data_IF_935044126862
#
_entry.id   IF_935044126862
#
_cell.length_a   1.000
_cell.length_b   1.000
_cell.length_c   1.000
_cell.angle_alpha   90.00
_cell.angle_beta   90.00
_cell.angle_gamma   90.00
#
_symmetry.space_group_name_H-M   'P 1'
#
loop_
_entity.id
_entity.type
_entity.pdbx_description
1 polymer ?
#
# COMPACT_ATOMS: atom_id res chain seq x y z
N UNK A 1 -12.01 24.82 -23.28
CA UNK A 1 -10.55 24.46 -22.91
C UNK A 1 -11.27 22.57 -22.49
N UNK A 2 -10.83 21.61 -23.08
CA UNK A 2 -11.00 19.96 -22.77
C UNK A 2 -9.46 19.49 -21.90
N UNK A 3 -9.74 19.60 -21.10
CA UNK A 3 -8.65 18.57 -19.69
C UNK A 3 -8.99 17.40 -19.94
N UNK A 4 -7.85 16.15 -20.07
CA UNK A 4 -8.01 15.36 -19.70
C UNK A 4 -6.81 14.74 -18.48
N UNK A 5 -7.28 13.63 -17.52
CA UNK A 5 -6.23 13.76 -16.48
C UNK A 5 -6.52 12.02 -16.71
N UNK A 6 -5.08 11.17 -16.57
CA UNK A 6 -4.90 10.01 -16.55
C UNK A 6 -3.85 9.72 -15.28
N UNK A 7 -4.61 8.55 -14.53
CA UNK A 7 -3.86 8.68 -13.19
C UNK A 7 -3.43 7.17 -12.56
N UNK A 8 -2.70 7.08 -12.18
CA UNK A 8 -2.91 5.61 -11.58
C UNK A 8 -4.17 5.65 -10.58
N UNK A 9 -4.48 4.16 -10.56
CA UNK A 9 -5.07 3.41 -9.94
C UNK A 9 -5.49 3.46 -8.32
N UNK A 10 -4.37 3.95 -7.58
CA UNK A 10 -4.17 3.95 -6.16
C UNK A 10 -4.20 5.08 -5.01
N UNK A 11 -4.44 5.64 -4.73
CA UNK A 11 -4.38 6.93 -3.45
C UNK A 11 -3.93 8.21 -4.09
N UNK A 12 -2.15 7.95 -4.60
CA UNK A 12 -1.26 8.73 -5.58
C UNK A 12 -2.05 9.64 -6.44
N UNK A 13 -2.29 8.67 -7.65
CA UNK A 13 -3.09 8.85 -8.90
C UNK A 13 -4.59 9.45 -8.84
N UNK A 14 -5.10 9.05 -7.66
CA UNK A 14 -6.50 9.64 -7.37
C UNK A 14 -6.27 10.60 -7.32
N UNK A 15 -5.10 11.06 -5.98
CA UNK A 15 -4.89 12.24 -4.90
C UNK A 15 -4.40 13.34 -6.26
N UNK A 16 -3.64 13.48 -6.97
CA UNK A 16 -2.98 14.51 -8.24
C UNK A 16 -4.50 14.47 -8.86
N UNK A 17 -5.16 13.39 -9.83
CA UNK A 17 -6.32 13.68 -10.10
C UNK A 17 -7.31 14.87 -9.45
N UNK A 18 -7.39 14.57 -8.09
CA UNK A 18 -8.50 15.52 -7.36
C UNK A 18 -7.59 17.07 -7.03
N UNK A 19 -6.74 17.00 -6.62
CA UNK A 19 -5.89 18.13 -6.66
C UNK A 19 -5.83 19.07 -7.99
N UNK A 20 -5.56 18.80 -8.99
CA UNK A 20 -5.99 18.82 -10.30
C UNK A 20 -7.38 19.90 -10.73
N UNK A 21 -8.01 19.28 -10.02
CA UNK A 21 -9.56 19.44 -10.57
C UNK A 21 -10.10 20.66 -9.39
N UNK A 22 -9.18 20.55 -8.59
CA UNK A 22 -9.32 21.52 -7.26
C UNK A 22 -8.89 22.71 -7.49
N UNK A 23 -7.48 22.61 -8.49
CA UNK A 23 -6.37 24.01 -9.00
C UNK A 23 -7.66 24.56 -9.72
N UNK A 24 -8.36 23.80 -10.64
CA UNK A 24 -9.23 24.57 -12.00
C UNK A 24 -10.32 24.51 -11.22
N UNK A 25 -10.97 24.74 -10.38
CA UNK A 25 -12.30 25.20 -9.53
C UNK A 25 -11.70 26.70 -8.66
N UNK A 26 -10.85 26.54 -8.35
CA UNK A 26 -9.80 27.41 -7.49
C UNK A 26 -9.89 28.52 -8.32
N UNK A 27 -9.19 28.03 -9.87
CA UNK A 27 -8.54 29.14 -10.64
C UNK A 27 -9.70 30.06 -11.18
N UNK A 28 -10.56 29.08 -11.86
CA UNK A 28 -11.90 29.73 -12.25
C UNK A 28 -12.95 29.73 -11.58
N UNK A 29 -13.41 30.84 -10.74
CA UNK A 29 -14.58 31.53 -9.95
C UNK A 29 -15.75 31.38 -10.73
N UNK A 30 -15.88 31.64 -11.94
CA UNK A 30 -17.15 31.33 -12.13
C UNK A 30 -17.36 30.07 -13.01
N UNK A 31 -18.06 29.47 -12.87
CA UNK A 31 -18.50 27.93 -13.26
C UNK A 31 -18.55 27.82 -14.92
N UNK A 32 -18.71 28.50 -15.55
CA UNK A 32 -18.86 28.51 -16.75
C UNK A 32 -17.44 28.98 -17.88
N UNK A 33 -16.30 29.38 -16.73
CA UNK A 33 -15.35 29.62 -17.26
C UNK A 33 -14.37 28.35 -17.19
N UNK A 34 -14.53 27.32 -15.94
CA UNK A 34 -14.05 26.12 -15.79
C UNK A 34 -13.71 25.08 -17.22
N UNK A 35 -12.90 24.60 -17.20
CA UNK A 35 -12.47 23.60 -18.43
C UNK A 35 -13.29 22.85 -18.10
N UNK A 36 -13.68 21.63 -19.11
CA UNK A 36 -13.82 20.73 -19.35
C UNK A 36 -13.15 19.27 -18.54
N UNK A 37 -13.39 18.40 -17.87
CA UNK A 37 -12.15 17.71 -17.21
C UNK A 37 -12.90 16.16 -17.38
N UNK A 38 -12.30 15.56 -18.24
CA UNK A 38 -12.54 13.98 -18.20
C UNK A 38 -11.16 13.33 -17.72
N UNK A 39 -11.57 12.00 -16.71
CA UNK A 39 -10.77 11.59 -15.82
C UNK A 39 -10.52 10.01 -16.32
N UNK A 40 -9.32 9.31 -16.28
CA UNK A 40 -9.50 7.94 -16.34
C UNK A 40 -7.98 7.22 -15.85
N UNK A 41 -8.66 6.52 -15.19
CA UNK A 41 -7.49 5.56 -14.27
C UNK A 41 -7.63 4.18 -14.63
N UNK A 42 -6.40 3.80 -15.98
CA UNK A 42 -6.77 2.71 -16.20
C UNK A 42 -5.80 1.58 -15.47
N UNK A 43 -6.28 0.30 -15.57
CA UNK A 43 -5.18 -0.67 -15.30
C UNK A 43 -4.06 -0.25 -15.81
N UNK A 44 -2.97 -1.11 -15.38
CA UNK A 44 -1.63 -0.87 -16.07
C UNK A 44 -1.58 -1.77 -17.81
N UNK A 45 -1.59 -2.72 -17.22
CA UNK A 45 -1.86 -3.43 -18.89
C UNK A 45 -3.03 -2.59 -19.60
N UNK A 46 -3.83 -2.18 -19.62
CA UNK A 46 -4.77 -1.15 -20.65
C UNK A 46 -4.19 -0.14 -20.76
N UNK A 47 -3.69 0.17 -20.02
CA UNK A 47 -2.29 1.69 -19.92
C UNK A 47 -1.55 1.40 -21.37
N UNK A 48 -0.77 0.61 -21.04
CA UNK A 48 0.31 0.18 -22.03
C UNK A 48 -0.12 -0.32 -23.15
N UNK A 49 -1.43 -0.71 -23.52
CA UNK A 49 -1.87 -1.49 -24.35
C UNK A 49 -2.68 -0.22 -25.55
N UNK A 50 -3.12 0.71 -25.14
CA UNK A 50 -3.76 1.91 -25.42
C UNK A 50 -2.55 3.03 -25.71
N UNK A 51 -1.36 3.36 -25.04
CA UNK A 51 -0.04 3.90 -25.82
C UNK A 51 0.68 3.10 -26.87
N UNK A 52 0.88 1.73 -26.55
CA UNK A 52 1.24 1.38 -27.97
C UNK A 52 0.10 1.44 -28.92
N UNK A 53 -0.66 2.17 -28.85
CA UNK A 53 -1.17 2.66 -30.26
C UNK A 53 -1.59 3.64 -30.73
N UNK A 54 -0.80 3.88 -31.44
CA UNK A 54 -0.55 5.48 -32.32
C UNK A 54 -1.67 6.11 -32.40
N UNK A 55 -2.83 5.44 -33.38
CA UNK A 55 -4.17 5.84 -33.60
C UNK A 55 -4.85 6.56 -32.36
N UNK A 56 -5.02 6.03 -31.66
CA UNK A 56 -5.95 6.02 -30.30
C UNK A 56 -4.99 7.16 -29.37
N UNK A 57 -3.58 7.23 -29.15
CA UNK A 57 -2.99 7.89 -28.94
C UNK A 57 -2.93 9.81 -29.53
N UNK A 58 -3.02 9.52 -30.92
CA UNK A 58 -3.67 10.94 -31.52
C UNK A 58 -5.19 10.97 -31.30
N UNK A 59 -5.87 10.50 -31.18
CA UNK A 59 -7.20 10.96 -31.20
C UNK A 59 -7.25 11.70 -29.71
N UNK A 60 -6.72 10.91 -28.89
CA UNK A 60 -6.59 11.49 -27.13
C UNK A 60 -6.35 12.82 -27.28
N UNK A 61 -4.97 12.90 -28.52
CA UNK A 61 -4.15 14.46 -28.81
C UNK A 61 -5.09 15.42 -29.27
N UNK A 62 -5.70 15.24 -30.14
CA UNK A 62 -7.03 15.47 -30.90
C UNK A 62 -7.84 16.44 -30.16
N UNK A 63 -8.55 15.15 -29.22
CA UNK A 63 -10.02 15.52 -28.32
C UNK A 63 -9.48 16.52 -27.45
N UNK A 64 -9.00 16.93 -26.83
CA UNK A 64 -8.10 17.04 -25.82
C UNK A 64 -7.10 18.74 -25.80
N UNK A 65 -7.06 19.76 -25.33
CA UNK A 65 -6.41 20.48 -25.28
C UNK A 65 -4.96 20.81 -23.96
N UNK A 66 -5.12 19.68 -23.13
CA UNK A 66 -4.70 19.87 -21.92
C UNK A 66 -4.53 18.40 -21.38
N UNK A 67 -3.45 17.59 -21.50
CA UNK A 67 -3.24 16.22 -20.70
C UNK A 67 -2.43 16.30 -18.98
N UNK A 68 -2.77 15.57 -18.44
CA UNK A 68 -1.94 15.31 -17.22
C UNK A 68 -1.77 13.92 -16.71
N UNK A 69 -1.01 13.62 -16.92
CA UNK A 69 -0.17 12.07 -16.70
C UNK A 69 0.28 12.38 -15.08
N UNK A 70 -0.49 11.47 -14.31
CA UNK A 70 0.04 11.23 -12.84
C UNK A 70 0.19 10.08 -12.09
N UNK A 71 1.24 9.80 -12.07
CA UNK A 71 2.01 9.06 -11.65
C UNK A 71 1.46 7.62 -12.04
N UNK A 72 1.70 7.95 -13.36
CA UNK A 72 1.62 6.81 -14.09
C UNK A 72 2.21 6.78 -15.43
N UNK A 73 2.45 5.54 -16.45
CA UNK A 73 3.16 5.73 -17.85
C UNK A 73 3.32 4.23 -18.56
N UNK A 74 3.18 4.25 -19.36
CA UNK A 74 3.25 3.69 -20.48
C UNK A 74 5.33 2.06 -20.11
N UNK A 75 5.52 1.21 -19.68
CA UNK A 75 6.13 0.21 -19.60
C UNK A 75 6.69 -0.23 -21.14
N UNK A 76 6.06 0.24 -22.00
CA UNK A 76 6.06 -0.69 -23.30
C UNK A 76 7.48 0.78 -24.06
N UNK A 77 8.30 -0.05 -25.01
CA UNK A 77 9.16 0.85 -25.84
C UNK A 77 8.42 2.09 -26.72
N UNK A 78 7.24 0.98 -26.98
CA UNK A 78 6.30 1.77 -28.27
C UNK A 78 5.64 2.76 -27.39
N UNK A 79 5.23 2.67 -26.42
CA UNK A 79 4.26 3.37 -25.56
C UNK A 79 5.01 4.87 -24.99
N UNK A 80 6.57 4.17 -24.72
CA UNK A 80 7.26 5.08 -24.10
C UNK A 80 7.31 6.86 -25.46
N UNK A 81 7.57 6.06 -26.84
CA UNK A 81 8.03 6.49 -27.68
C UNK A 81 6.70 7.38 -28.05
N UNK A 82 5.51 6.93 -27.77
CA UNK A 82 3.94 7.84 -28.45
C UNK A 82 3.88 8.62 -27.38
N UNK A 83 4.09 8.79 -25.93
CA UNK A 83 4.15 9.68 -25.14
C UNK A 83 4.91 10.38 -25.45
N UNK A 84 5.77 10.52 -25.34
CA UNK A 84 7.22 11.57 -26.01
C UNK A 84 7.51 11.89 -27.09
N UNK A 85 6.66 11.43 -28.44
CA UNK A 85 6.60 11.99 -29.57
C UNK A 85 5.44 13.02 -29.92
N UNK A 86 4.07 12.77 -29.49
CA UNK A 86 3.05 12.43 -29.69
C UNK A 86 2.25 13.76 -29.17
N UNK A 87 2.19 12.80 -27.57
CA UNK A 87 1.65 13.52 -26.67
C UNK A 87 2.03 14.24 -25.96
N UNK A 88 3.05 14.64 -25.53
CA UNK A 88 4.35 15.36 -24.80
C UNK A 88 3.87 16.77 -25.10
N UNK A 89 3.55 17.23 -26.21
CA UNK A 89 3.39 18.60 -26.40
C UNK A 89 2.54 19.57 -26.01
N UNK A 90 1.34 18.72 -25.59
CA UNK A 90 0.19 18.87 -24.37
C UNK A 90 0.28 18.56 -23.27
N UNK A 91 1.17 17.68 -22.90
CA UNK A 91 1.10 16.74 -21.30
C UNK A 91 2.09 17.53 -20.92
N UNK A 92 1.22 17.46 -19.17
CA UNK A 92 1.73 18.23 -17.83
C UNK A 92 2.06 16.64 -17.54
N UNK A 93 3.46 16.09 -17.12
CA UNK A 93 3.67 15.10 -16.25
C UNK A 93 3.40 15.29 -15.18
N UNK A 94 3.43 14.69 -13.99
CA UNK A 94 3.94 14.71 -12.71
C UNK A 94 3.80 13.28 -11.99
N UNK A 95 5.21 12.70 -11.99
CA UNK A 95 5.43 11.34 -11.24
C UNK A 95 6.86 11.66 -10.40
N UNK A 96 6.86 10.53 -9.64
CA UNK A 96 7.87 10.43 -8.53
C UNK A 96 8.85 8.87 -8.89
N UNK A 97 8.44 7.92 -9.58
CA UNK A 97 8.59 6.97 -9.89
C UNK A 97 10.34 7.18 -10.87
N UNK A 98 11.51 7.03 -10.38
CA UNK A 98 12.79 7.22 -10.99
C UNK A 98 12.89 6.24 -12.46
N UNK A 99 12.68 5.24 -12.67
CA UNK A 99 11.98 4.28 -13.99
C UNK A 99 11.19 4.83 -15.07
N UNK A 100 10.46 5.67 -14.52
CA UNK A 100 9.36 6.83 -15.89
C UNK A 100 10.04 8.19 -15.97
N UNK A 101 11.63 8.18 -15.00
CA UNK A 101 11.95 9.63 -15.61
C UNK A 101 13.24 9.08 -16.86
N UNK A 102 13.52 7.47 -16.52
CA UNK A 102 14.80 7.08 -17.27
C UNK A 102 14.26 7.01 -18.49
N UNK A 103 13.18 6.40 -18.66
CA UNK A 103 12.36 6.39 -19.84
C UNK A 103 11.99 7.26 -21.01
N UNK A 104 11.61 8.57 -20.10
CA UNK A 104 11.02 9.86 -20.76
C UNK A 104 12.31 11.05 -20.83
N UNK A 105 13.22 10.54 -20.19
CA UNK A 105 14.61 12.06 -19.78
C UNK A 105 14.37 12.30 -21.47
N UNK A 106 14.80 11.33 -22.74
CA UNK A 106 15.18 11.49 -24.06
C UNK A 106 13.93 13.04 -24.78
N UNK A 107 12.96 13.06 -24.00
CA UNK A 107 11.53 13.25 -24.50
C UNK A 107 10.98 14.60 -23.36
N UNK A 108 12.04 14.92 -22.66
CA UNK A 108 11.92 16.00 -21.22
C UNK A 108 10.94 17.18 -21.59
N UNK A 109 12.28 17.79 -22.91
CA UNK A 109 11.82 18.88 -23.90
C UNK A 109 10.13 18.98 -24.76
N UNK A 110 9.69 17.82 -24.96
CA UNK A 110 8.76 17.87 -25.97
C UNK A 110 7.64 17.93 -24.98
N UNK A 111 7.79 17.81 -23.65
CA UNK A 111 6.81 18.11 -22.65
C UNK A 111 5.78 19.42 -22.07
N UNK A 112 5.37 19.60 -22.12
CA UNK A 112 4.32 21.27 -21.93
C UNK A 112 4.95 21.42 -20.20
N UNK A 113 5.04 20.34 -19.65
CA UNK A 113 5.34 20.19 -18.42
C UNK A 113 6.16 18.69 -18.15
N UNK A 114 6.70 18.83 -16.95
CA UNK A 114 7.70 17.76 -16.06
C UNK A 114 8.24 17.86 -15.36
N UNK A 115 7.26 17.06 -14.36
CA UNK A 115 7.87 17.14 -13.40
C UNK A 115 7.90 15.43 -12.30
N UNK A 116 9.06 15.39 -12.46
CA UNK A 116 9.12 13.74 -11.95
C UNK A 116 10.40 14.57 -10.50
N UNK A 117 10.20 14.15 -9.59
CA UNK A 117 11.08 14.06 -8.09
C UNK A 117 10.68 12.24 -7.26
N UNK A 118 11.74 11.79 -7.76
CA UNK A 118 12.60 11.09 -6.23
C UNK A 118 12.40 10.73 -5.00
N UNK A 119 11.98 10.46 -4.28
CA UNK A 119 11.94 10.57 -3.28
C UNK A 119 11.36 11.13 -1.84
N UNK A 120 11.47 12.26 -0.93
CA UNK A 120 10.31 12.38 0.04
C UNK A 120 9.12 13.41 -0.26
N UNK A 121 8.89 13.06 -1.85
CA UNK A 121 7.27 13.45 -2.09
C UNK A 121 6.86 12.59 -2.98
N UNK A 122 5.56 12.10 -2.89
CA UNK A 122 4.38 11.48 -3.80
C UNK A 122 3.84 12.65 -5.00
N UNK A 123 3.62 11.60 -5.59
CA UNK A 123 2.85 12.42 -7.53
C UNK A 123 1.79 13.55 -6.90
N UNK A 124 0.82 13.36 -5.74
CA UNK A 124 -0.21 14.14 -5.27
C UNK A 124 0.49 15.83 -4.48
N UNK A 125 1.55 15.12 -4.04
CA UNK A 125 1.96 16.30 -3.18
C UNK A 125 2.75 17.20 -4.38
N UNK A 126 4.02 16.77 -5.26
CA UNK A 126 4.07 17.52 -6.59
C UNK A 126 3.52 18.23 -7.06
N UNK A 127 2.45 17.50 -7.43
CA UNK A 127 1.31 18.40 -8.17
C UNK A 127 0.81 19.44 -7.39
N UNK A 128 0.52 19.44 -6.23
CA UNK A 128 -0.04 20.57 -4.96
C UNK A 128 1.23 21.31 -5.10
N UNK A 129 2.19 21.39 -5.11
CA UNK A 129 3.23 21.98 -4.86
C UNK A 129 3.59 23.02 -6.08
N UNK A 130 3.77 22.22 -7.55
CA UNK A 130 3.65 23.18 -8.21
C UNK A 130 2.44 23.98 -9.04
N UNK A 131 1.25 23.45 -8.60
CA UNK A 131 0.14 24.45 -8.89
C UNK A 131 -0.18 25.67 -7.61
N UNK A 132 0.45 25.35 -6.31
CA UNK A 132 0.83 26.40 -5.65
C UNK A 132 1.63 27.65 -5.93
N UNK A 133 2.66 27.47 -6.53
CA UNK A 133 3.60 28.27 -7.03
C UNK A 133 2.69 29.03 -8.47
N UNK A 134 1.84 29.11 -8.71
CA UNK A 134 0.72 29.38 -9.86
C UNK A 134 0.05 30.35 -9.56
N UNK A 135 -0.08 30.38 -8.01
CA UNK A 135 -1.27 31.76 -7.47
C UNK A 135 -0.04 32.64 -7.11
N UNK A 136 0.25 33.69 -7.88
CA UNK A 136 0.88 34.69 -7.50
C UNK A 136 0.88 35.03 -5.95
N UNK A 137 1.82 35.53 -5.44
CA UNK A 137 1.35 36.20 -3.74
C UNK A 137 0.66 37.71 -4.03
N UNK A 138 -0.50 37.93 -3.01
CA UNK A 138 -1.60 38.15 -3.47
C UNK A 138 -1.23 39.87 -3.47
N UNK A 139 -1.32 40.53 -4.75
CA UNK A 139 -1.51 41.88 -4.64
C UNK A 139 -3.35 42.34 -4.95
N UNK A 140 -4.27 41.24 -5.58
CA UNK A 140 -5.47 41.52 -6.03
C UNK A 140 -6.80 40.83 -4.67
N UNK A 141 -7.75 41.13 -4.49
CA UNK A 141 -8.93 40.90 -3.97
C UNK A 141 -9.36 38.97 -4.40
N UNK A 142 -9.64 39.18 -5.80
CA UNK A 142 -9.41 38.07 -6.28
C UNK A 142 -8.35 36.85 -6.37
N UNK A 143 -6.91 36.89 -6.63
CA UNK A 143 -6.27 36.36 -5.93
C UNK A 143 -5.92 36.01 -5.17
N UNK A 144 -6.36 36.93 -3.84
CA UNK A 144 -6.35 36.46 -2.79
C UNK A 144 -7.53 35.15 -2.23
N UNK A 145 -8.65 35.38 -2.80
CA UNK A 145 -10.00 34.33 -2.96
C UNK A 145 -9.32 33.34 -3.28
N UNK A 146 -9.07 33.40 -4.66
CA UNK A 146 -8.51 31.72 -5.52
C UNK A 146 -7.34 31.27 -5.09
N UNK A 147 -6.37 31.95 -4.08
CA UNK A 147 -5.57 31.28 -3.01
C UNK A 147 -5.92 30.84 -2.38
N UNK A 148 -6.57 31.09 -1.48
CA UNK A 148 -7.55 30.78 -0.11
C UNK A 148 -8.23 29.58 -0.07
N UNK A 149 -9.08 29.45 -1.09
CA UNK A 149 -9.67 28.35 -1.88
C UNK A 149 -8.90 27.25 -1.95
N UNK A 150 -7.56 27.31 -3.02
CA UNK A 150 -6.78 26.28 -3.13
C UNK A 150 -6.25 26.14 -2.15
N UNK A 151 -5.57 26.93 -1.00
CA UNK A 151 -4.55 26.30 0.07
C UNK A 151 -4.97 25.21 1.08
N UNK A 152 -6.34 25.54 0.49
CA UNK A 152 -7.17 24.52 1.90
C UNK A 152 -7.12 23.03 1.85
N UNK A 153 -6.47 22.94 0.51
CA UNK A 153 -6.22 21.23 -0.11
C UNK A 153 -4.77 20.74 0.25
N UNK A 154 -3.99 21.79 0.66
CA UNK A 154 -2.84 21.64 1.60
C UNK A 154 -3.07 20.19 2.56
N UNK A 155 -3.54 19.99 3.22
CA UNK A 155 -3.79 19.23 4.32
C UNK A 155 -3.98 17.80 3.58
N UNK A 156 -4.91 17.76 2.51
CA UNK A 156 -5.10 16.99 1.79
C UNK A 156 -4.15 16.15 0.98
N UNK A 157 -2.67 17.22 0.34
CA UNK A 157 -2.17 16.47 -0.26
C UNK A 157 -0.65 16.57 0.48
N UNK A 158 -1.11 16.50 1.96
CA UNK A 158 0.15 16.21 3.07
C UNK A 158 -0.43 14.98 3.50
N UNK A 159 -2.01 14.66 3.29
CA UNK A 159 -2.19 13.25 3.79
C UNK A 159 -1.84 11.96 2.76
N UNK A 160 -1.85 12.58 1.30
CA UNK A 160 -1.57 11.38 -0.06
C UNK A 160 -0.30 11.60 0.60
N UNK A 161 0.41 12.15 0.68
CA UNK A 161 2.04 11.82 1.03
C UNK A 161 2.81 11.21 1.65
N UNK A 162 1.49 11.57 3.28
CA UNK A 162 1.88 10.31 4.59
C UNK A 162 1.79 8.98 4.11
N UNK A 163 0.56 8.42 3.70
CA UNK A 163 0.18 7.12 3.22
C UNK A 163 1.27 6.47 1.93
N UNK A 164 1.12 7.50 1.40
CA UNK A 164 2.08 6.69 -0.15
C UNK A 164 3.40 6.53 -0.17
N UNK A 165 4.05 7.57 0.98
CA UNK A 165 5.78 6.93 1.17
C UNK A 165 5.65 6.21 2.71
N UNK A 166 4.54 5.49 3.08
CA UNK A 166 4.40 4.55 3.93
C UNK A 166 5.04 5.13 5.94
N UNK A 167 4.53 6.53 5.59
CA UNK A 167 5.15 7.04 7.04
C UNK A 167 4.13 7.07 8.34
N UNK A 168 2.88 7.12 7.44
CA UNK A 168 1.29 6.49 8.61
C UNK A 168 1.69 7.64 9.20
N UNK A 169 2.04 8.73 9.65
CA UNK A 169 1.53 9.46 10.94
C UNK A 169 0.28 9.65 11.07
N UNK A 170 -0.16 9.81 9.88
CA UNK A 170 -1.89 10.12 10.57
C UNK A 170 -3.06 9.25 10.19
N UNK A 171 -3.53 8.91 11.07
CA UNK A 171 -4.88 7.94 10.62
C UNK A 171 -5.80 7.86 9.44
N UNK A 172 -5.75 9.60 9.62
CA UNK A 172 -6.85 10.17 8.12
C UNK A 172 -6.36 9.78 7.06
N UNK A 173 -4.90 9.63 7.29
CA UNK A 173 -4.03 8.73 5.55
C UNK A 173 -4.25 7.89 5.00
N UNK A 174 -4.53 7.09 6.09
CA UNK A 174 -5.23 5.27 5.65
C UNK A 174 -6.52 5.38 5.27
N UNK A 175 -7.50 6.16 5.73
CA UNK A 175 -8.62 6.26 5.71
C UNK A 175 -8.86 6.70 4.37
N UNK A 176 -7.88 7.55 3.92
CA UNK A 176 -8.53 8.03 1.90
C UNK A 176 -7.57 7.14 1.53
N UNK A 177 -6.68 6.02 1.80
CA UNK A 177 -6.42 5.00 0.86
C UNK A 177 -7.46 3.82 1.20
N UNK A 178 -7.93 3.57 2.25
CA UNK A 178 -8.96 2.45 2.45
C UNK A 178 -10.27 3.13 1.41
N UNK A 179 -10.96 4.48 1.28
CA UNK A 179 -11.65 4.83 0.47
C UNK A 179 -11.50 4.09 -0.75
N UNK A 180 -10.32 4.77 -1.88
CA UNK A 180 -9.59 3.73 -3.02
C UNK A 180 -9.98 2.40 -3.28
N UNK A 181 -9.36 1.98 -1.74
CA UNK A 181 -9.24 0.53 -2.10
C UNK A 181 -10.90 -0.03 -2.05
N UNK A 182 -11.83 0.57 -1.19
CA UNK A 182 -13.34 0.26 -1.11
C UNK A 182 -13.76 0.57 -2.64
N UNK A 183 -14.31 1.69 -2.93
CA UNK A 183 -14.72 2.43 -3.94
C UNK A 183 -13.84 2.39 -5.59
N UNK A 184 -12.94 2.15 -5.51
CA UNK A 184 -12.01 2.33 -6.57
C UNK A 184 -11.91 3.61 -6.88
N UNK A 185 -10.53 3.97 -7.75
CA UNK A 185 -10.40 5.61 -7.88
C UNK A 185 -10.82 6.52 -8.38
N UNK A 186 -12.23 6.05 -9.19
CA UNK A 186 -13.46 6.85 -10.17
C UNK A 186 -13.96 7.27 -8.77
N UNK A 187 -14.82 6.63 -8.22
CA UNK A 187 -15.62 6.94 -7.00
C UNK A 187 -14.98 7.59 -5.86
N UNK A 188 -13.71 7.22 -5.45
CA UNK A 188 -12.98 7.62 -4.52
C UNK A 188 -12.78 9.35 -5.30
N UNK A 189 -12.19 9.41 -6.47
CA UNK A 189 -12.30 10.70 -6.68
C UNK A 189 -13.13 11.80 -6.87
N UNK A 190 -14.45 11.41 -7.00
CA UNK A 190 -15.40 11.44 -6.62
C UNK A 190 -16.54 11.94 -5.54
N UNK A 191 -16.20 11.17 -4.31
CA UNK A 191 -15.86 11.60 -3.15
C UNK A 191 -15.35 12.36 -2.05
N UNK A 192 -13.66 12.29 -2.81
CA UNK A 192 -12.62 13.26 -2.23
C UNK A 192 -13.10 14.68 -2.85
N UNK A 193 -13.86 15.30 -4.02
CA UNK A 193 -14.35 16.25 -4.42
C UNK A 193 -15.27 16.56 -3.10
N UNK A 194 -16.05 15.81 -2.78
CA UNK A 194 -16.76 16.62 -1.77
C UNK A 194 -16.28 16.91 -0.12
N UNK A 195 -15.69 15.24 0.18
CA UNK A 195 -14.90 15.57 1.74
C UNK A 195 -14.08 16.66 1.99
N UNK A 196 -13.28 17.41 1.06
CA UNK A 196 -12.02 18.13 1.44
C UNK A 196 -12.21 19.48 1.84
N UNK A 197 -14.32 20.29 2.40
CA UNK A 197 -14.08 21.14 2.64
C UNK A 197 -14.76 21.17 3.99
N UNK A 198 -15.14 20.30 4.97
CA UNK A 198 -15.08 20.43 6.49
C UNK A 198 -14.21 19.80 7.30
N UNK A 199 -13.73 19.70 8.28
CA UNK A 199 -12.99 19.12 9.46
C UNK A 199 -14.16 18.25 9.93
N UNK A 200 -14.06 16.71 9.94
CA UNK A 200 -14.97 15.73 10.58
C UNK A 200 -16.06 14.73 9.48
N UNK A 201 -15.92 15.88 8.36
CA UNK A 201 -17.34 15.28 7.38
C UNK A 201 -16.72 14.32 6.42
N UNK A 202 -16.93 13.37 7.00
CA UNK A 202 -16.98 11.64 5.79
C UNK A 202 -18.19 11.51 5.27
N UNK A 203 -18.30 11.67 3.83
CA UNK A 203 -19.88 11.37 3.71
C UNK A 203 -20.29 10.36 4.02
N UNK A 204 -21.38 9.77 4.44
CA UNK A 204 -21.88 8.59 4.77
C UNK A 204 -21.34 7.30 3.76
N UNK A 205 -21.19 7.59 2.07
CA UNK A 205 -20.14 6.44 1.18
C UNK A 205 -19.07 6.21 2.04
N UNK A 206 -18.95 7.23 2.28
CA UNK A 206 -17.05 7.32 2.79
C UNK A 206 -17.05 6.43 4.43
N UNK A 207 -17.97 6.88 5.01
CA UNK A 207 -17.79 6.18 6.34
C UNK A 207 -18.26 4.68 5.89
N UNK A 208 -19.26 4.28 5.29
CA UNK A 208 -19.71 2.57 4.98
C UNK A 208 -18.24 2.11 4.36
N UNK A 209 -17.68 3.00 3.34
CA UNK A 209 -16.22 2.54 2.91
C UNK A 209 -15.40 2.01 3.50
N UNK A 210 -15.07 2.91 4.48
CA UNK A 210 -13.99 2.91 5.39
C UNK A 210 -14.79 1.83 6.91
N UNK A 211 -15.79 1.74 7.08
CA UNK A 211 -15.79 0.73 7.68
C UNK A 211 -15.83 -1.06 7.04
N UNK A 212 -16.47 -1.04 5.92
CA UNK A 212 -16.36 -1.99 5.04
C UNK A 212 -14.63 -2.55 4.97
N UNK A 213 -13.64 -1.81 4.37
CA UNK A 213 -12.07 -1.99 4.85
C UNK A 213 -12.01 -2.58 6.15
N UNK A 214 -12.13 -1.65 6.85
CA UNK A 214 -11.51 -2.17 8.42
C UNK A 214 -11.80 -3.23 8.92
N UNK A 215 -13.23 -3.61 8.68
CA UNK A 215 -13.70 -5.10 8.81
C UNK A 215 -12.99 -5.93 7.96
N UNK A 216 -12.65 -6.44 6.86
CA UNK A 216 -11.89 -7.05 5.87
C UNK A 216 -10.63 -7.16 6.59
N UNK A 217 -9.87 -5.70 6.73
CA UNK A 217 -8.52 -5.91 6.85
C UNK A 217 -8.18 -6.54 8.36
N UNK A 218 -9.15 -6.38 9.26
CA UNK A 218 -9.49 -6.89 10.47
C UNK A 218 -9.40 -8.48 10.44
N UNK A 219 -10.65 -9.11 9.69
CA UNK A 219 -10.72 -10.60 9.59
C UNK A 219 -9.16 -10.88 8.81
N UNK A 220 -8.79 -10.19 7.78
CA UNK A 220 -6.95 -10.91 7.13
C UNK A 220 -6.62 -10.48 8.17
N UNK A 221 -6.26 -9.68 9.71
CA UNK A 221 -5.08 -10.08 10.09
C UNK A 221 -5.44 -10.94 11.00
N UNK A 222 -6.65 -11.37 11.75
CA UNK A 222 -7.04 -12.37 12.43
C UNK A 222 -6.74 -13.65 11.85
N UNK A 223 -6.81 -13.68 10.47
CA UNK A 223 -6.26 -15.20 9.69
C UNK A 223 -4.55 -15.08 9.96
N UNK A 224 -4.07 -13.96 9.75
CA UNK A 224 -2.44 -13.96 9.47
C UNK A 224 -2.16 -13.98 10.93
N UNK A 225 -2.76 -14.25 11.91
CA UNK A 225 -2.49 -14.18 13.29
C UNK A 225 -2.61 -16.22 13.48
N UNK A 226 -3.81 -16.56 13.22
CA UNK A 226 -3.97 -17.44 13.73
C UNK A 226 -3.36 -18.55 12.50
N UNK A 227 -2.21 -18.14 11.63
CA UNK A 227 -1.52 -19.22 10.61
C UNK A 227 -0.36 -18.76 10.98
N UNK A 228 0.08 -18.22 11.68
CA UNK A 228 1.62 -17.44 11.88
C UNK A 228 2.39 -18.75 12.68
N UNK A 229 3.29 -19.02 11.64
CA UNK A 229 4.44 -19.92 11.65
C UNK A 229 5.81 -18.86 12.11
N UNK A 230 6.38 -19.54 13.26
CA UNK A 230 7.87 -19.04 13.41
C UNK A 230 8.44 -19.63 12.69
N UNK A 231 9.68 -19.75 11.54
CA UNK A 231 10.84 -20.20 11.71
C UNK A 231 12.01 -20.29 12.34
N UNK A 232 12.92 -21.00 12.81
CA UNK A 232 14.05 -21.21 13.34
C UNK A 232 15.20 -21.70 12.80
N UNK A 233 16.28 -21.40 13.07
CA UNK A 233 17.66 -21.35 12.77
C UNK A 233 17.74 -20.43 11.88
N UNK A 234 17.42 -19.20 11.50
CA UNK A 234 17.60 -17.66 11.11
C UNK A 234 18.38 -17.09 11.95
N UNK A 235 19.15 -15.95 11.30
CA UNK A 235 20.17 -14.86 12.00
C UNK A 235 18.87 -13.99 12.26
N UNK A 236 17.91 -14.09 11.61
CA UNK A 236 16.80 -12.70 11.57
C UNK A 236 15.57 -13.88 11.52
N UNK A 237 14.71 -13.65 13.25
CA UNK A 237 13.07 -14.25 12.77
C UNK A 237 12.22 -14.13 11.59
N UNK A 238 12.11 -15.50 11.15
CA UNK A 238 11.32 -14.98 10.01
C UNK A 238 10.50 -16.14 10.41
N UNK A 239 9.09 -15.18 9.86
CA UNK A 239 7.83 -16.00 9.97
C UNK A 239 7.15 -16.20 8.36
N UNK A 240 6.23 -17.08 8.52
CA UNK A 240 5.07 -17.24 7.44
C UNK A 240 3.61 -16.91 7.68
N UNK A 241 3.14 -15.90 6.97
CA UNK A 241 1.29 -16.16 7.13
C UNK A 241 0.44 -16.31 6.50
N UNK A 242 -0.66 -16.99 6.44
CA UNK A 242 -1.80 -17.09 5.22
C UNK A 242 -2.52 -15.57 5.80
N UNK A 243 -3.20 -15.14 4.16
CA UNK A 243 -3.77 -13.76 4.75
C UNK A 243 -5.11 -13.42 3.76
N UNK A 244 -6.46 -13.11 3.65
CA UNK A 244 -6.89 -12.38 2.36
C UNK A 244 -7.57 -10.87 2.43
N UNK A 245 -6.46 -10.88 1.59
CA UNK A 245 -6.32 -9.52 1.05
C UNK A 245 -5.63 -8.19 2.15
N UNK A 246 -5.23 -6.93 1.88
CA UNK A 246 -4.62 -5.95 2.56
C UNK A 246 -2.84 -6.27 2.66
N UNK A 247 -2.32 -7.15 1.78
CA UNK A 247 -1.34 -8.26 1.43
C UNK A 247 -0.18 -6.79 2.54
N UNK A 248 0.15 -5.81 2.19
CA UNK A 248 0.72 -4.73 2.68
C UNK A 248 0.98 -4.61 4.20
N UNK A 249 -0.55 -4.07 4.68
CA UNK A 249 -0.79 -3.55 5.97
C UNK A 249 -1.11 -4.68 6.47
N UNK A 250 -1.31 -5.92 6.60
CA UNK A 250 -1.46 -6.79 7.15
C UNK A 250 -0.17 -7.43 7.42
N UNK A 251 0.96 -7.50 6.22
CA UNK A 251 1.86 -8.46 6.36
C UNK A 251 3.03 -7.12 7.85
N UNK A 252 2.70 -5.94 6.96
CA UNK A 252 3.67 -5.19 8.26
C UNK A 252 2.67 -5.18 9.51
N UNK A 253 1.46 -5.49 9.77
CA UNK A 253 1.13 -5.44 11.67
C UNK A 253 1.44 -6.71 11.94
N UNK A 254 1.75 -7.53 11.19
CA UNK A 254 2.23 -9.13 12.00
C UNK A 254 3.24 -9.22 12.06
N UNK A 255 4.68 -8.51 11.14
CA UNK A 255 5.93 -8.59 11.81
C UNK A 255 6.31 -7.74 12.20
N UNK A 256 5.66 -6.45 12.87
CA UNK A 256 5.87 -5.37 13.16
C UNK A 256 6.43 -5.80 15.39
N UNK A 257 7.70 -5.61 15.52
CA UNK A 257 8.84 -4.22 14.81
C UNK A 257 9.70 -5.81 14.26
N UNK A 258 9.82 -7.38 14.95
CA UNK A 258 10.73 -7.67 14.56
C UNK A 258 10.89 -9.38 13.74
N UNK A 259 11.65 -9.05 12.68
CA UNK A 259 11.73 -9.81 11.68
C UNK A 259 11.46 -9.84 10.63
N UNK A 260 11.37 -11.01 9.63
CA UNK A 260 11.07 -10.78 8.41
C UNK A 260 9.52 -11.73 8.13
N UNK A 261 8.46 -10.96 7.23
CA UNK A 261 7.39 -12.29 7.05
C UNK A 261 7.28 -12.21 5.51
N UNK A 262 7.34 -13.74 5.47
CA UNK A 262 6.18 -13.64 4.29
C UNK A 262 4.97 -14.36 4.41
N UNK A 263 3.60 -13.53 3.66
CA UNK A 263 2.34 -13.53 3.77
C UNK A 263 1.64 -14.41 2.05
N UNK A 264 1.18 -15.54 2.03
CA UNK A 264 0.39 -15.61 1.45
C UNK A 264 -0.77 -14.98 1.28
N UNK A 265 -1.49 -14.45 0.27
CA UNK A 265 -2.22 -13.67 -0.20
C UNK A 265 -3.28 -14.19 -0.85
N UNK A 266 -4.48 -15.06 -0.21
CA UNK A 266 -5.48 -15.88 -0.89
C UNK A 266 -6.31 -15.37 -2.13
N UNK A 267 -6.64 -13.95 -1.69
CA UNK A 267 -7.30 -13.06 -2.63
C UNK A 267 -6.74 -12.84 -4.15
N UNK A 268 -5.16 -12.97 -3.85
CA UNK A 268 -4.92 -12.02 -5.41
C UNK A 268 -3.88 -13.08 -5.78
N UNK A 269 -3.60 -14.95 -4.75
CA UNK A 269 -2.80 -15.91 -5.10
C UNK A 269 -0.99 -15.17 -5.17
N UNK A 270 -0.90 -14.21 -4.76
CA UNK A 270 0.33 -13.35 -4.53
C UNK A 270 1.18 -13.81 -2.95
N UNK A 271 2.82 -13.99 -3.04
CA UNK A 271 2.94 -13.77 -1.82
C UNK A 271 4.02 -12.46 -1.75
N UNK A 272 4.05 -11.66 -0.44
CA UNK A 272 4.13 -10.67 0.07
C UNK A 272 5.39 -10.52 0.79
N UNK A 273 6.22 -10.07 0.90
CA UNK A 273 7.28 -10.28 1.41
C UNK A 273 7.60 -9.07 2.93
N UNK A 274 7.80 -8.71 3.99
CA UNK A 274 7.70 -7.85 4.54
C UNK A 274 8.84 -7.73 5.63
N UNK A 275 10.07 -6.59 5.81
CA UNK A 275 11.04 -6.58 6.98
C UNK A 275 11.09 -5.51 8.14
N UNK A 276 10.74 -6.14 8.82
CA UNK A 276 10.44 -5.70 10.36
C UNK A 276 10.94 -4.12 10.49
N UNK A 277 10.93 -2.98 10.88
CA UNK A 277 11.63 -1.65 11.35
C UNK A 277 12.90 -1.84 11.98
N UNK A 278 13.09 -3.09 13.19
CA UNK A 278 14.61 -3.25 13.50
C UNK A 278 15.62 -4.08 13.00
N UNK A 279 15.14 -4.43 11.71
CA UNK A 279 16.40 -5.30 10.40
C UNK A 279 16.00 -4.32 9.45
N UNK A 280 15.19 -3.06 9.40
CA UNK A 280 16.33 -2.31 7.77
C UNK A 280 17.19 -1.95 8.48
N UNK A 281 17.60 -2.36 7.11
CA UNK A 281 19.27 -1.73 6.64
C UNK A 281 20.27 -2.71 7.55
N UNK A 282 19.74 -3.78 8.25
CA UNK A 282 20.61 -5.16 9.00
C UNK A 282 21.66 -5.72 7.42
N UNK A 283 23.08 -5.43 7.78
CA UNK A 283 24.00 -6.04 7.21
C UNK A 283 23.84 -7.61 7.49
N UNK A 284 23.86 -8.13 6.60
CA UNK A 284 23.60 -9.90 6.49
C UNK A 284 25.74 -10.17 6.22
N UNK A 285 26.16 -9.69 5.63
CA UNK A 285 27.37 -9.55 5.57
C UNK A 285 28.29 -8.52 5.38
N UNK A 286 29.40 -8.26 5.17
CA UNK A 286 30.39 -7.44 4.26
C UNK A 286 29.90 -6.31 3.77
N UNK A 287 29.45 -6.77 2.57
CA UNK A 287 28.81 -6.05 1.78
C UNK A 287 26.98 -6.47 1.13
N UNK A 288 26.79 -6.86 1.99
CA UNK A 288 24.84 -7.24 1.78
C UNK A 288 23.54 -7.11 2.53
N UNK A 289 23.06 -5.49 2.48
CA UNK A 289 22.18 -5.28 3.36
C UNK A 289 20.82 -6.51 3.16
N UNK A 290 20.17 -7.24 4.51
CA UNK A 290 18.85 -7.68 4.19
C UNK A 290 18.01 -7.02 3.53
N UNK A 291 17.64 -7.93 2.59
CA UNK A 291 16.39 -6.73 1.25
C UNK A 291 15.54 -8.08 0.92
N UNK A 292 14.09 -7.14 1.18
CA UNK A 292 12.96 -8.27 0.67
C UNK A 292 13.03 -8.68 -0.78
N UNK A 293 13.87 -7.22 -1.80
CA UNK A 293 13.67 -7.32 -3.17
C UNK A 293 14.63 -8.64 -3.33
N UNK A 294 15.39 -9.02 -2.66
CA UNK A 294 16.90 -10.08 -3.34
C UNK A 294 15.77 -11.44 -3.02
N UNK A 295 15.26 -11.46 -1.88
CA UNK A 295 15.01 -12.85 -1.64
C UNK A 295 13.48 -12.77 -2.64
N UNK A 296 12.71 -11.78 -2.81
CA UNK A 296 11.53 -12.35 -3.88
C UNK A 296 12.30 -12.40 -5.30
N UNK A 297 13.28 -11.82 -5.66
CA UNK A 297 14.21 -11.82 -7.24
C UNK A 297 14.85 -13.43 -7.55
N UNK A 298 15.14 -14.13 -6.29
CA UNK A 298 15.42 -15.52 -6.38
C UNK A 298 14.04 -17.01 -6.65
N UNK A 299 12.81 -15.89 -6.94
CA UNK A 299 11.45 -16.72 -7.32
C UNK A 299 10.94 -16.03 -8.24
N UNK A 300 11.98 -14.83 -9.28
CA UNK A 300 11.27 -14.34 -10.06
C UNK A 300 10.13 -12.77 -9.79
N UNK A 301 10.27 -12.55 -8.34
CA UNK A 301 9.52 -11.46 -7.73
C UNK A 301 10.35 -10.49 -8.16
N UNK A 302 9.67 -9.15 -7.28
CA UNK A 302 9.86 -7.55 -7.22
C UNK A 302 9.97 -7.00 -5.99
N UNK A 303 10.26 -5.98 -6.14
CA UNK A 303 9.80 -4.69 -5.54
C UNK A 303 10.98 -3.83 -4.47
N UNK A 304 10.24 -3.62 -3.28
CA UNK A 304 11.78 -2.58 -2.59
C UNK A 304 12.12 -3.65 -1.86
N UNK A 305 13.66 -3.23 -1.18
CA UNK A 305 14.53 -3.99 -0.43
C UNK A 305 13.67 -3.98 1.35
N UNK A 306 12.21 -2.99 1.25
CA UNK A 306 11.75 -3.68 2.47
C UNK A 306 10.39 -3.49 2.23
N UNK A 307 10.16 -3.79 0.99
CA UNK A 307 8.65 -4.55 0.89
C UNK A 307 8.28 -5.24 -0.69
N UNK A 308 8.58 -6.01 -0.74
CA UNK A 308 8.61 -7.30 -1.88
C UNK A 308 7.86 -7.92 -2.07
N UNK A 309 7.32 -8.45 -3.46
CA UNK A 309 6.61 -9.74 -3.77
C UNK A 309 6.64 -10.64 -5.02
N UNK A 310 5.72 -11.93 -4.94
CA UNK A 310 5.87 -12.86 -5.80
C UNK A 310 4.59 -12.66 -6.62
N UNK A 311 4.50 -12.73 -7.84
CA UNK A 311 3.28 -12.94 -8.38
C UNK A 311 2.58 -14.22 -8.65
N UNK A 312 1.41 -14.42 -9.24
CA UNK A 312 1.00 -15.91 -8.65
C UNK A 312 1.23 -17.03 -9.50
N UNK A 313 1.77 -16.74 -10.63
CA UNK A 313 2.51 -17.92 -11.34
C UNK A 313 3.85 -17.92 -10.98
N UNK A 314 4.50 -17.83 -10.10
CA UNK A 314 5.60 -17.99 -9.30
C UNK A 314 5.51 -18.74 -7.84
N UNK A 315 4.01 -17.72 -7.10
CA UNK A 315 3.80 -17.91 -6.18
C UNK A 315 3.89 -19.58 -5.41
N UNK A 316 3.64 -20.47 -6.50
CA UNK A 316 3.47 -22.11 -6.52
C UNK A 316 4.43 -22.46 -6.00
N UNK A 317 6.23 -22.52 -6.22
CA UNK A 317 7.24 -22.73 -6.35
C UNK A 317 7.43 -22.18 -4.29
N UNK A 318 7.50 -20.86 -3.93
CA UNK A 318 7.59 -20.48 -2.50
C UNK A 318 6.91 -21.49 -2.10
N UNK A 319 5.33 -21.76 -2.02
CA UNK A 319 4.43 -22.32 -1.58
C UNK A 319 4.81 -23.60 -1.21
N UNK A 320 5.22 -24.50 -2.35
CA UNK A 320 5.98 -25.86 -2.28
C UNK A 320 6.91 -26.12 -0.93
N UNK A 321 7.89 -25.07 -0.98
CA UNK A 321 8.92 -24.40 0.55
C UNK A 321 8.37 -24.36 1.80
N UNK A 322 7.14 -23.57 1.76
CA UNK A 322 6.58 -23.08 2.69
C UNK A 322 5.57 -24.34 3.64
N UNK A 323 5.42 -25.09 2.51
CA UNK A 323 4.37 -26.21 2.62
C UNK A 323 4.88 -27.05 3.13
N UNK A 324 6.52 -27.46 2.51
CA UNK A 324 7.19 -28.66 3.65
C UNK A 324 7.43 -28.34 5.29
N UNK A 325 8.09 -27.07 5.51
CA UNK A 325 7.95 -26.55 6.64
C UNK A 325 6.63 -26.12 7.54
N UNK A 326 5.41 -26.40 6.92
CA UNK A 326 4.73 -26.08 7.78
C UNK A 326 4.00 -27.54 7.87
N UNK A 327 3.93 -28.52 6.89
CA UNK A 327 4.11 -30.05 6.91
C UNK A 327 4.97 -30.57 8.49
N UNK A 328 6.05 -29.92 8.46
CA UNK A 328 6.51 -30.64 9.86
C UNK A 328 6.34 -30.02 10.90
N UNK A 329 6.05 -28.40 11.35
CA UNK A 329 5.44 -28.04 12.51
C UNK A 329 4.21 -29.08 12.90
N UNK A 330 3.32 -29.03 11.83
CA UNK A 330 2.23 -29.62 12.19
C UNK A 330 2.56 -31.35 12.27
N UNK A 331 3.47 -31.73 12.32
CA UNK A 331 3.79 -33.48 12.49
C UNK A 331 4.62 -33.63 13.72
N UNK A 332 5.86 -32.12 14.40
CA UNK A 332 5.94 -31.57 15.59
C UNK A 332 4.71 -31.73 16.52
N UNK A 333 3.45 -31.00 16.61
CA UNK A 333 3.08 -30.53 17.60
C UNK A 333 2.12 -31.94 17.64
N UNK A 334 1.99 -32.39 16.89
CA UNK A 334 0.76 -33.29 17.00
C UNK A 334 1.63 -34.96 17.98
N UNK A 335 3.54 -35.15 17.39
CA UNK A 335 4.19 -35.46 18.43
C UNK A 335 4.34 -35.09 20.14
N UNK A 336 4.62 -33.31 19.89
CA UNK A 336 4.54 -33.32 21.41
C UNK A 336 3.20 -33.51 21.91
N UNK A 337 1.63 -33.36 21.60
CA UNK A 337 0.46 -33.68 21.63
C UNK A 337 0.42 -35.26 22.50
N UNK A 338 1.20 -35.93 21.55
CA UNK A 338 1.05 -37.29 22.26
C UNK A 338 2.59 -37.55 23.54
N UNK A 339 3.29 -37.19 23.53
CA UNK A 339 4.58 -37.23 24.80
C UNK A 339 3.58 -36.37 26.03
N UNK A 340 3.17 -35.78 25.84
CA UNK A 340 1.84 -34.60 27.05
C UNK A 340 1.34 -35.58 27.64
N UNK A 341 0.19 -36.48 26.53
CA UNK A 341 -0.68 -37.15 26.70
C UNK A 341 -0.52 -38.32 27.68
N UNK A 342 0.86 -38.87 27.19
CA UNK A 342 1.39 -39.92 27.92
C UNK A 342 1.93 -39.71 29.26
N UNK A 343 3.36 -38.51 29.29
CA UNK A 343 3.64 -38.23 30.34
C UNK A 343 2.24 -37.96 31.82
N UNK A 344 1.12 -37.46 31.65
CA UNK A 344 -0.37 -37.47 32.72
C UNK A 344 -0.90 -38.77 32.56
N UNK A 345 -0.46 -40.28 32.17
CA UNK A 345 -0.92 -41.33 32.46
C UNK A 345 -0.21 -41.94 33.62
N UNK A 346 0.94 -41.63 33.98
CA UNK A 346 2.23 -42.24 35.00
C UNK A 346 2.31 -41.71 36.14
N UNK A 347 1.29 -41.24 36.97
CA UNK A 347 1.24 -40.38 37.87
C UNK A 347 0.53 -41.39 39.15
N UNK A 348 -0.89 -42.11 38.79
CA UNK A 348 -1.89 -42.04 39.06
C UNK A 348 -1.94 -43.80 40.06
N UNK A 349 -0.74 -44.61 40.28
CA UNK A 349 -0.60 -46.15 40.53
C UNK A 349 0.58 -46.03 41.29
N UNK A 350 0.70 -45.55 42.68
CA UNK A 350 1.18 -46.00 44.04
C UNK A 350 0.84 -45.21 44.97
N UNK A 351 0.01 -45.76 46.00
CA UNK A 351 0.43 -45.62 47.23
C UNK A 351 -1.33 -46.31 47.55
N UNK A 352 -1.57 -47.78 48.07
CA UNK A 352 -2.26 -48.10 48.92
C UNK A 352 -1.71 -49.13 49.34
N UNK A 353 -1.29 -49.00 50.65
CA UNK A 353 -0.86 -50.00 51.84
C UNK A 353 0.19 -49.36 52.73
N UNK A 354 -0.72 -49.59 54.26
CA UNK A 354 0.06 -49.22 55.36
C UNK A 354 -1.54 -47.99 56.12
N UNK A 355 -1.91 -48.52 56.94
CA UNK A 355 -1.92 -49.76 58.18
C UNK A 355 -3.08 -49.33 59.54
N UNK A 356 -3.60 -50.67 60.08
CA UNK A 356 -4.43 -50.25 60.51
C UNK A 356 -3.46 -51.09 62.21
N UNK A 357 -3.62 -50.37 63.03
CA UNK A 357 -3.74 -50.73 64.72
C UNK A 357 -3.89 -49.51 65.94
N UNK A 358 -5.19 -49.99 66.09
CA UNK A 358 -5.66 -48.53 67.23
C UNK A 358 -5.51 -49.04 68.49
N UNK A 359 -6.33 -48.76 69.39
CA UNK A 359 -6.28 -48.86 71.05
C UNK A 359 -4.81 -48.09 71.60
N UNK A 360 -4.67 -47.32 72.65
CA UNK A 360 -5.78 -46.68 73.41
C UNK A 360 -5.55 -45.56 74.45
N UNK A 361 -6.64 -44.97 74.65
CA UNK A 361 -6.85 -44.23 76.36
C UNK A 361 -6.14 -43.78 76.91
N UNK A 362 -5.99 -42.46 77.64
CA UNK A 362 -6.15 -41.90 78.65
C UNK A 362 -4.99 -41.04 79.40
N UNK A 363 -4.87 -39.73 79.58
CA UNK A 363 -4.72 -38.69 81.11
C UNK A 363 -3.89 -38.24 81.28
N UNK A 364 -4.36 -36.94 82.01
CA UNK A 364 -3.40 -36.37 82.71
C UNK A 364 -2.84 -35.07 82.52
N UNK A 365 -3.15 -33.76 82.79
CA UNK A 365 -2.79 -32.80 83.35
C UNK A 365 -1.54 -32.34 83.21
N UNK A 366 -1.76 -30.59 83.25
CA UNK A 366 -1.23 -29.47 83.90
C UNK A 366 -0.07 -29.67 84.55
N UNK A 367 0.79 -28.52 84.24
CA UNK A 367 0.98 -27.04 84.76
C UNK A 367 2.11 -26.61 83.56
#
# INVERSE_FOLDING_TARGET
MGILIIGDTDIDGTGAATIIRWYYQSKYLFPQLRPKIKVWFPERTVLNERFADATWVRSVFHDNDLIYLCDTGPNSEEGNRNLGEILAPKTIYFDHHQSNYDRQEKYIKNFKGFYVKEGARCTAKITFDTFLKEFDVPHSFLATRRYRRFVRIKEFAQLINDIDLWIRKYPRSTELNDVVNALGPMRAYEEFNKICLTPGTNTEVTKDAIAAVRHKKKASLELGQATLVKHRNYKVPFYTAIINGFRTEVASELVHPKGMIACYNLDANTISFRIGSDYSGMKYSRNTTLSCLDFAEIFGGGGHPYAAGISPSEAFKVLKVMSKEMGRFLLEEEKNDRESKRGSRSSTKRDKNRDYSGSSERDFNKS
#
